data_IF_301589490168
#
_entry.id   IF_301589490168
#
_cell.length_a   1.000
_cell.length_b   1.000
_cell.length_c   1.000
_cell.angle_alpha   90.00
_cell.angle_beta   90.00
_cell.angle_gamma   90.00
#
_symmetry.space_group_name_H-M   'P 1'
#
loop_
_entity.id
_entity.type
_entity.pdbx_description
1 polymer ?
#
# COMPACT_ATOMS: atom_id res chain seq x y z
N UNK A 1 -57.07 -35.83 32.65
CA UNK A 1 -55.58 -36.50 33.62
C UNK A 1 -54.66 -36.10 32.75
N UNK A 2 -53.61 -35.33 32.05
CA UNK A 2 -52.02 -36.13 32.15
C UNK A 2 -51.18 -34.50 32.39
N UNK A 3 -50.74 -35.04 33.26
CA UNK A 3 -49.44 -33.50 33.62
C UNK A 3 -48.64 -34.54 32.91
N UNK A 4 -48.16 -33.38 32.03
CA UNK A 4 -46.50 -33.75 31.95
C UNK A 4 -45.65 -32.17 31.89
N UNK A 5 -45.39 -31.64 32.47
CA UNK A 5 -43.80 -30.91 32.79
C UNK A 5 -43.38 -29.92 31.56
N UNK A 6 -43.68 -28.67 32.32
CA UNK A 6 -43.07 -27.44 31.87
C UNK A 6 -41.55 -27.64 31.26
N UNK A 7 -40.87 -28.70 30.17
CA UNK A 7 -39.53 -27.96 30.33
C UNK A 7 -39.15 -26.16 30.17
N UNK A 8 -39.81 -25.56 30.96
CA UNK A 8 -38.42 -24.14 31.34
C UNK A 8 -37.41 -24.27 30.26
N UNK A 9 -37.01 -24.32 29.07
CA UNK A 9 -35.32 -23.98 28.98
C UNK A 9 -35.51 -22.25 29.05
N UNK A 10 -33.97 -22.45 30.15
CA UNK A 10 -34.18 -21.01 30.33
C UNK A 10 -33.12 -20.61 28.95
N UNK A 11 -33.66 -19.82 28.57
CA UNK A 11 -33.50 -18.77 27.25
C UNK A 11 -32.45 -18.08 28.11
N UNK A 12 -31.40 -18.53 27.94
CA UNK A 12 -29.60 -18.09 28.52
C UNK A 12 -29.57 -16.62 27.79
N UNK A 13 -30.35 -15.93 28.01
CA UNK A 13 -29.43 -14.56 27.12
C UNK A 13 -28.39 -14.11 28.29
N UNK A 14 -27.47 -15.03 27.46
CA UNK A 14 -25.95 -14.02 27.85
C UNK A 14 -25.89 -12.91 27.02
N UNK A 15 -25.85 -11.89 28.17
CA UNK A 15 -25.60 -10.70 27.20
C UNK A 15 -23.93 -10.86 26.90
N UNK A 16 -23.95 -11.25 26.03
CA UNK A 16 -22.29 -11.16 25.15
C UNK A 16 -22.46 -9.16 25.47
N UNK A 17 -21.46 -9.27 26.52
CA UNK A 17 -21.24 -7.84 26.31
C UNK A 17 -20.68 -7.29 24.85
N UNK A 18 -21.35 -6.44 24.55
CA UNK A 18 -21.17 -5.54 23.25
C UNK A 18 -19.52 -5.35 22.82
N UNK A 19 -18.96 -5.77 22.61
CA UNK A 19 -17.32 -6.21 22.12
C UNK A 19 -17.42 -4.74 21.06
N UNK A 20 -17.52 -3.92 22.23
CA UNK A 20 -17.18 -2.30 21.40
C UNK A 20 -15.85 -2.64 20.59
N UNK A 21 -15.87 -2.82 19.48
CA UNK A 21 -14.57 -2.90 19.01
C UNK A 21 -14.52 -1.31 18.96
N UNK A 22 -13.97 -0.47 19.78
CA UNK A 22 -13.10 -0.13 20.27
C UNK A 22 -11.98 0.33 19.62
N UNK A 23 -11.65 1.06 18.53
CA UNK A 23 -10.62 0.92 17.22
C UNK A 23 -9.02 0.41 18.56
N UNK A 24 -9.21 -1.09 18.16
CA UNK A 24 -7.64 -1.45 18.11
C UNK A 24 -6.90 -1.04 17.28
N UNK A 25 -6.52 0.38 17.55
CA UNK A 25 -5.29 1.28 16.83
C UNK A 25 -4.13 -0.06 17.78
N UNK A 26 -3.85 -0.78 16.88
CA UNK A 26 -2.90 -1.51 16.52
C UNK A 26 -1.74 -0.58 16.16
N UNK A 27 -0.64 -0.30 16.83
CA UNK A 27 0.26 0.62 16.83
C UNK A 27 1.32 -0.24 15.46
N UNK A 28 0.85 -0.20 14.61
CA UNK A 28 0.93 -0.78 13.56
C UNK A 28 1.91 0.70 12.45
N UNK A 29 2.96 1.24 13.00
CA UNK A 29 2.94 2.70 12.21
C UNK A 29 2.73 2.67 10.66
N UNK A 30 1.98 3.46 10.39
CA UNK A 30 1.61 3.59 8.76
C UNK A 30 2.59 4.20 8.39
N UNK A 31 3.25 3.32 7.29
CA UNK A 31 4.36 4.21 6.31
C UNK A 31 4.26 5.55 6.37
N UNK A 32 5.07 6.26 6.17
CA UNK A 32 4.72 7.78 5.54
C UNK A 32 4.72 8.54 4.23
N UNK A 33 5.43 7.40 3.11
CA UNK A 33 5.55 7.16 1.78
C UNK A 33 4.65 6.00 1.29
N UNK A 34 4.71 6.39 0.26
CA UNK A 34 4.30 5.42 -0.96
C UNK A 34 5.64 5.00 -2.11
N UNK A 35 5.88 4.03 -2.21
CA UNK A 35 6.97 4.25 -3.38
C UNK A 35 6.01 2.95 -4.28
N UNK A 36 5.65 4.18 -5.01
CA UNK A 36 4.55 2.82 -6.37
C UNK A 36 5.06 3.08 -7.54
N UNK A 37 5.76 1.93 -7.71
CA UNK A 37 6.39 1.13 -9.37
C UNK A 37 5.14 0.83 -10.03
N UNK A 38 5.07 1.41 -11.49
CA UNK A 38 4.22 0.99 -12.29
C UNK A 38 4.64 0.08 -13.57
N UNK A 39 4.69 -1.09 -13.82
CA UNK A 39 5.12 -2.08 -13.93
C UNK A 39 4.75 -2.97 -15.47
N UNK A 40 5.72 -3.74 -16.11
CA UNK A 40 5.05 -4.65 -16.66
C UNK A 40 6.20 -5.55 -17.41
N UNK A 41 5.80 -6.89 -17.69
CA UNK A 41 7.00 -7.29 -18.41
C UNK A 41 7.96 -7.40 -19.34
N UNK A 42 6.88 -6.61 -20.34
CA UNK A 42 7.29 -6.16 -21.81
C UNK A 42 8.09 -4.69 -21.45
N UNK A 43 8.06 -3.92 -20.32
CA UNK A 43 8.31 -2.70 -19.97
C UNK A 43 9.86 -2.64 -20.08
N UNK A 44 10.71 -1.94 -21.38
CA UNK A 44 12.22 -2.27 -20.68
C UNK A 44 12.51 -1.40 -19.91
N UNK A 45 11.72 -0.22 -19.85
CA UNK A 45 12.27 0.54 -18.57
C UNK A 45 12.04 0.57 -17.38
N UNK A 46 11.38 -0.62 -17.13
CA UNK A 46 10.57 -1.16 -16.21
C UNK A 46 12.09 -1.98 -15.06
N UNK A 47 12.28 -3.00 -16.74
CA UNK A 47 13.86 -3.63 -16.32
C UNK A 47 15.13 -3.08 -16.04
N UNK A 48 15.06 -2.00 -16.62
CA UNK A 48 15.92 -0.61 -15.90
C UNK A 48 16.05 -0.31 -14.69
N UNK A 49 14.62 0.27 -14.37
CA UNK A 49 14.10 0.98 -13.08
C UNK A 49 14.75 -0.02 -11.78
N UNK A 50 13.44 -0.74 -12.26
CA UNK A 50 13.70 -1.54 -10.56
C UNK A 50 14.78 -2.52 -10.26
N UNK A 51 15.81 -2.82 -11.00
CA UNK A 51 16.90 -2.98 -9.87
C UNK A 51 17.70 -1.65 -9.35
N UNK A 52 17.67 -0.84 -9.66
CA UNK A 52 18.18 0.79 -9.28
C UNK A 52 17.17 0.90 -8.06
N UNK A 53 15.74 0.85 -8.21
CA UNK A 53 15.19 1.25 -7.15
C UNK A 53 15.78 -0.36 -5.96
N UNK A 54 15.67 -1.64 -5.89
CA UNK A 54 16.04 -2.15 -4.57
C UNK A 54 17.36 -2.50 -4.64
N UNK A 55 18.54 -1.74 -5.23
CA UNK A 55 19.76 -0.64 -4.57
C UNK A 55 19.29 0.19 -3.55
N UNK A 56 19.15 1.36 -4.42
CA UNK A 56 18.74 2.84 -3.73
C UNK A 56 17.80 2.69 -2.44
N UNK A 57 16.85 1.58 -2.41
CA UNK A 57 16.41 0.86 -1.00
C UNK A 57 16.97 0.81 0.21
N UNK A 58 18.11 -0.17 -0.47
CA UNK A 58 19.35 -0.86 0.55
C UNK A 58 20.38 0.17 1.26
N UNK A 59 20.59 0.88 0.01
CA UNK A 59 21.41 2.62 0.48
C UNK A 59 20.56 3.20 1.34
N UNK A 60 19.02 4.23 1.19
CA UNK A 60 18.74 4.60 2.01
C UNK A 60 18.82 4.09 3.42
N UNK A 61 18.87 3.12 4.03
CA UNK A 61 18.60 2.37 5.17
C UNK A 61 17.38 2.96 5.90
N UNK A 62 16.47 3.00 5.07
CA UNK A 62 14.74 3.23 5.47
C UNK A 62 14.18 1.61 6.44
N UNK A 63 13.46 2.00 7.14
CA UNK A 63 12.44 0.74 8.01
C UNK A 63 11.00 0.69 7.29
N UNK A 64 10.50 0.10 7.52
CA UNK A 64 8.77 -0.32 6.64
C UNK A 64 7.66 0.72 7.31
N UNK A 65 8.33 1.63 8.53
CA UNK A 65 7.78 2.74 8.87
C UNK A 65 7.64 3.97 8.26
N UNK A 66 9.24 4.48 7.42
CA UNK A 66 9.64 5.47 6.76
C UNK A 66 8.28 5.15 5.43
N UNK A 67 9.02 4.03 5.05
CA UNK A 67 8.23 4.44 3.55
C UNK A 67 7.98 2.38 2.72
N UNK A 68 6.87 2.25 2.16
CA UNK A 68 6.03 1.25 1.75
C UNK A 68 6.40 1.04 0.06
N UNK A 69 7.06 0.12 0.06
CA UNK A 69 7.00 -0.12 -1.87
C UNK A 69 6.11 -1.08 -2.35
N UNK A 70 5.45 -0.50 -3.40
CA UNK A 70 4.03 -1.29 -3.85
C UNK A 70 4.40 -0.96 -5.24
N UNK A 71 4.01 -2.61 -6.01
CA UNK A 71 4.35 -2.44 -7.52
C UNK A 71 2.97 -2.81 -8.31
N UNK A 72 2.64 -2.42 -9.21
CA UNK A 72 1.22 -2.41 -9.72
C UNK A 72 1.80 -2.74 -11.09
N UNK A 73 1.63 -4.02 -11.08
CA UNK A 73 1.11 -5.13 -12.38
C UNK A 73 0.71 -4.55 -13.27
N UNK A 74 1.00 -4.13 -14.54
CA UNK A 74 0.13 -3.86 -15.88
C UNK A 74 0.41 -5.04 -16.72
N UNK A 75 1.33 -6.00 -16.67
CA UNK A 75 1.38 -6.86 -17.94
C UNK A 75 -0.02 -7.69 -18.58
N UNK A 76 -0.55 -7.55 -17.83
CA UNK A 76 -2.16 -8.43 -18.71
C UNK A 76 -3.39 -8.03 -17.96
N UNK A 77 -4.56 -8.22 -18.07
CA UNK A 77 -6.00 -7.99 -17.52
C UNK A 77 -6.17 -8.80 -15.82
N UNK A 78 -5.29 -9.67 -15.91
CA UNK A 78 -5.64 -10.51 -14.40
C UNK A 78 -4.98 -9.58 -13.41
N UNK A 79 -3.42 -9.12 -14.12
CA UNK A 79 -2.42 -8.36 -13.36
C UNK A 79 -3.58 -6.82 -12.81
N UNK A 80 -3.40 -5.99 -13.99
CA UNK A 80 -4.30 -5.18 -13.96
C UNK A 80 -4.84 -4.66 -13.07
N UNK A 81 -6.22 -5.85 -12.99
CA UNK A 81 -7.65 -5.88 -12.38
C UNK A 81 -6.63 -6.40 -10.66
N UNK A 82 -6.08 -6.70 -10.32
CA UNK A 82 -5.22 -6.86 -9.00
C UNK A 82 -4.36 -5.45 -8.51
N UNK A 83 -3.68 -5.00 -9.74
CA UNK A 83 -3.21 -3.50 -9.72
C UNK A 83 -3.99 -2.51 -9.24
N UNK A 84 -5.34 -2.04 -9.80
CA UNK A 84 -6.65 -1.45 -9.31
C UNK A 84 -7.05 -1.79 -8.02
N UNK A 85 -7.08 -3.25 -7.62
CA UNK A 85 -7.55 -3.43 -6.08
C UNK A 85 -6.76 -2.72 -4.95
N UNK A 86 -5.66 -2.98 -5.57
CA UNK A 86 -4.54 -2.67 -4.45
C UNK A 86 -4.29 -1.00 -4.71
N UNK A 87 -4.50 -0.21 -5.61
CA UNK A 87 -4.70 1.05 -5.55
C UNK A 87 -5.93 1.38 -5.17
N UNK A 88 -6.80 0.68 -4.85
CA UNK A 88 -8.43 0.70 -4.02
C UNK A 88 -7.65 1.23 -2.60
N UNK A 89 -7.05 -0.26 -2.35
CA UNK A 89 -6.51 -0.51 -0.79
C UNK A 89 -6.13 0.38 -0.81
N UNK A 90 -4.88 0.95 -1.32
CA UNK A 90 -4.39 2.60 -0.94
C UNK A 90 -4.77 3.59 -0.93
N UNK A 91 -6.04 3.97 -1.07
CA UNK A 91 -6.35 5.06 -1.07
C UNK A 91 -5.93 6.39 -2.29
N UNK A 92 -5.26 5.37 -3.85
CA UNK A 92 -4.95 5.64 -4.91
C UNK A 92 -5.39 5.62 -6.36
N UNK A 93 -7.23 5.31 -5.90
CA UNK A 93 -7.42 5.35 -7.38
C UNK A 93 -7.15 6.07 -8.48
N UNK A 94 -7.55 7.60 -8.21
CA UNK A 94 -7.71 8.82 -9.16
C UNK A 94 -6.00 9.19 -9.32
N UNK A 95 -5.21 8.38 -9.22
CA UNK A 95 -3.72 8.21 -9.42
C UNK A 95 -3.60 7.32 -10.20
N UNK A 96 -4.06 5.90 -10.18
CA UNK A 96 -4.20 4.76 -10.86
C UNK A 96 -5.02 5.05 -12.05
N UNK A 97 -5.95 5.58 -11.92
CA UNK A 97 -6.78 5.73 -13.52
C UNK A 97 -5.86 6.89 -14.43
N UNK A 98 -5.23 7.72 -13.52
CA UNK A 98 -5.00 9.08 -14.07
C UNK A 98 -3.20 8.46 -14.87
N UNK A 99 -2.94 7.79 -15.03
CA UNK A 99 -1.60 6.78 -15.11
C UNK A 99 -1.82 5.22 -15.65
N UNK A 100 -3.53 4.85 -16.38
CA UNK A 100 -3.71 3.67 -16.44
C UNK A 100 -2.91 3.62 -17.75
N UNK A 101 -2.65 2.35 -18.46
CA UNK A 101 -1.50 1.90 -19.35
C UNK A 101 -0.37 2.45 -19.08
N UNK A 102 0.14 3.23 -18.56
CA UNK A 102 1.83 3.47 -18.52
C UNK A 102 2.25 3.18 -17.68
N UNK A 103 3.56 2.84 -17.69
CA UNK A 103 4.37 1.46 -17.25
C UNK A 103 6.06 2.65 -17.49
N UNK A 104 7.00 1.88 -16.57
CA UNK A 104 8.47 2.36 -16.76
C UNK A 104 9.01 3.60 -15.60
N UNK A 105 8.32 4.12 -14.41
CA UNK A 105 8.35 4.70 -13.58
C UNK A 105 7.83 4.13 -12.13
N UNK A 106 8.44 5.48 -11.01
CA UNK A 106 8.00 4.68 -10.19
C UNK A 106 7.44 6.07 -9.54
N UNK A 107 6.51 6.32 -8.58
CA UNK A 107 6.00 7.62 -8.07
C UNK A 107 6.26 7.58 -6.65
N UNK A 108 6.70 8.64 -5.68
CA UNK A 108 7.17 8.78 -4.54
C UNK A 108 5.70 9.32 -4.01
N UNK A 109 4.70 9.11 -3.29
CA UNK A 109 3.64 9.54 -2.51
C UNK A 109 3.59 9.66 -1.28
N UNK A 110 2.77 10.48 -0.85
CA UNK A 110 2.49 10.97 0.77
C UNK A 110 1.27 9.70 0.84
N UNK A 111 1.34 8.99 1.73
CA UNK A 111 0.84 8.33 2.13
C UNK A 111 -0.53 8.52 2.97
N UNK A 112 -0.69 9.56 3.46
CA UNK A 112 -1.71 10.02 4.27
C UNK A 112 -2.86 11.13 3.00
N UNK A 113 -2.34 11.83 2.64
CA UNK A 113 -2.74 12.42 1.41
C UNK A 113 -3.16 11.63 -0.14
N UNK A 114 -1.73 10.98 -0.44
CA UNK A 114 -2.02 10.82 -1.85
C UNK A 114 -1.14 11.60 -2.72
N UNK A 115 -0.63 12.76 -2.31
CA UNK A 115 0.37 14.09 -2.99
C UNK A 115 1.45 13.26 -3.46
N UNK A 116 1.69 13.41 -4.83
CA UNK A 116 2.87 13.19 -5.56
C UNK A 116 4.19 13.77 -4.98
N UNK A 117 4.95 13.95 -4.20
CA UNK A 117 6.27 14.22 -3.60
C UNK A 117 7.20 14.10 -5.16
N UNK A 118 7.29 12.71 -5.64
CA UNK A 118 8.54 12.61 -6.72
C UNK A 118 8.10 11.65 -7.74
N UNK A 119 8.83 11.79 -8.71
CA UNK A 119 8.91 10.54 -9.88
C UNK A 119 10.12 9.69 -10.35
N UNK A 120 10.55 8.79 -10.40
CA UNK A 120 11.44 8.16 -10.42
C UNK A 120 11.29 7.67 -11.58
N UNK A 121 12.92 7.41 -12.71
CA UNK A 121 12.54 6.64 -13.72
C UNK A 121 14.27 6.02 -14.15
N UNK A 122 14.31 5.25 -15.06
CA UNK A 122 15.31 4.34 -15.52
C UNK A 122 16.24 5.60 -15.98
N UNK A 123 16.61 6.99 -15.83
CA UNK A 123 17.46 7.91 -16.06
C UNK A 123 18.18 8.44 -15.15
N UNK A 124 17.69 7.62 -14.42
CA UNK A 124 18.29 8.69 -12.64
C UNK A 124 19.17 7.50 -11.97
N UNK A 125 20.62 7.77 -11.68
CA UNK A 125 21.08 6.82 -10.66
C UNK A 125 20.97 6.22 -9.39
N UNK A 126 21.88 5.07 -9.43
CA UNK A 126 21.07 4.96 -7.91
C UNK A 126 21.50 5.50 -6.63
N UNK A 127 22.29 6.71 -6.67
CA UNK A 127 22.33 7.59 -5.48
C UNK A 127 21.40 8.65 -5.67
N UNK A 128 20.93 8.86 -6.86
CA UNK A 128 19.97 10.01 -6.71
C UNK A 128 18.63 9.52 -6.45
N UNK A 129 18.56 8.27 -7.03
CA UNK A 129 16.90 7.75 -6.41
C UNK A 129 16.89 7.58 -4.79
N UNK A 130 18.25 7.16 -4.07
CA UNK A 130 18.33 7.19 -2.84
C UNK A 130 18.17 8.55 -2.02
N UNK A 131 18.87 9.48 -2.70
CA UNK A 131 18.28 10.89 -2.13
C UNK A 131 16.89 10.93 -2.02
N UNK A 132 16.69 11.09 -3.61
CA UNK A 132 15.15 11.41 -3.51
C UNK A 132 13.99 10.79 -2.24
N UNK A 133 14.02 9.37 -2.68
CA UNK A 133 13.72 8.81 -1.69
C UNK A 133 13.75 9.37 0.06
N UNK A 134 15.11 9.80 0.53
CA UNK A 134 15.16 9.93 1.83
C UNK A 134 14.86 11.44 2.04
N UNK A 135 14.66 12.39 1.09
CA UNK A 135 14.01 13.45 0.91
C UNK A 135 12.37 13.47 1.03
N UNK A 136 11.99 12.74 0.30
CA UNK A 136 10.17 12.02 0.45
C UNK A 136 9.79 12.38 1.84
N UNK A 137 10.65 10.72 2.50
CA UNK A 137 10.41 10.48 3.70
C UNK A 137 10.56 11.69 4.55
N UNK A 138 11.57 12.58 4.61
CA UNK A 138 11.84 13.58 5.32
C UNK A 138 10.56 14.46 5.59
N UNK A 139 10.37 14.94 4.40
CA UNK A 139 9.57 15.95 4.03
C UNK A 139 8.06 15.38 4.25
N UNK A 140 7.84 14.54 4.64
CA UNK A 140 6.45 14.12 5.57
C UNK A 140 6.42 13.74 7.05
N UNK A 141 7.95 13.53 7.38
CA UNK A 141 8.17 13.07 8.86
C UNK A 141 8.20 14.82 9.48
N UNK A 142 8.91 15.96 8.95
CA UNK A 142 9.47 16.84 9.06
C UNK A 142 8.23 18.09 9.84
#
# INVERSE_FOLDING_TARGET
MRKLIFLLIPMLLIAMPLVSHGDESSTTAKPAVYGVLFYADWCGSCKALDPKVAEARKEAKLDNQDILFVTLNLTDETTKHQAAMMAAALGISDLYDSNAGKTGFMLLLNAETGEKLAQLTMKMEVSDIAARIKESVKSVKS
#
